data_IF_341652650391
#
_entry.id   IF_341652650391
#
_cell.length_a   1.000
_cell.length_b   1.000
_cell.length_c   1.000
_cell.angle_alpha   90.00
_cell.angle_beta   90.00
_cell.angle_gamma   90.00
#
_symmetry.space_group_name_H-M   'P 1'
#
loop_
_entity.id
_entity.type
_entity.pdbx_description
1 polymer ?
#
# COMPACT_ATOMS: atom_id res chain seq x y z
N UNK A 1 4.76 -14.69 20.80
CA UNK A 1 5.96 -14.84 20.38
C UNK A 1 7.23 -14.76 21.31
N UNK A 2 7.79 -15.69 21.12
CA UNK A 2 9.03 -16.40 22.45
C UNK A 2 9.78 -16.53 21.93
N UNK A 3 10.65 -15.44 21.77
CA UNK A 3 12.06 -15.43 21.08
C UNK A 3 13.23 -15.53 21.94
N UNK A 4 13.82 -16.84 21.57
CA UNK A 4 15.04 -17.30 22.66
C UNK A 4 16.20 -16.24 21.88
N UNK A 5 16.98 -15.76 22.82
CA UNK A 5 18.29 -15.48 21.98
C UNK A 5 19.80 -16.23 23.02
N UNK A 6 20.45 -16.52 22.17
CA UNK A 6 22.29 -17.05 22.88
C UNK A 6 23.01 -16.19 23.38
N UNK A 7 23.60 -15.77 24.47
CA UNK A 7 24.36 -14.91 25.21
C UNK A 7 25.96 -15.55 24.66
N UNK A 8 27.01 -14.87 24.71
CA UNK A 8 26.89 -13.40 23.80
C UNK A 8 25.98 -12.92 22.69
N UNK A 9 25.33 -11.99 22.36
CA UNK A 9 24.28 -11.31 21.77
C UNK A 9 25.25 -9.91 20.75
N UNK A 10 25.29 -10.16 19.69
CA UNK A 10 25.62 -9.06 18.73
C UNK A 10 24.05 -8.35 18.32
N UNK A 11 24.33 -6.91 18.42
CA UNK A 11 23.38 -6.23 17.68
C UNK A 11 22.70 -6.54 16.71
N UNK A 12 23.09 -7.65 15.50
CA UNK A 12 22.55 -8.04 14.85
C UNK A 12 21.77 -9.06 15.06
N UNK A 13 21.81 -9.35 15.76
CA UNK A 13 20.98 -11.17 16.57
C UNK A 13 19.33 -10.27 16.70
N UNK A 14 19.49 -8.86 17.97
CA UNK A 14 18.70 -8.37 18.18
C UNK A 14 17.86 -8.08 16.93
N UNK A 15 18.61 -7.45 16.49
CA UNK A 15 17.69 -6.73 15.18
C UNK A 15 16.92 -7.93 14.60
N UNK A 16 17.20 -9.07 14.19
CA UNK A 16 16.82 -10.41 13.63
C UNK A 16 15.66 -10.73 14.11
N UNK A 17 16.03 -10.50 15.80
CA UNK A 17 14.89 -11.22 16.86
C UNK A 17 13.55 -10.26 17.06
N UNK A 18 13.84 -9.19 17.00
CA UNK A 18 12.57 -8.29 16.69
C UNK A 18 12.21 -7.63 15.68
N UNK A 19 12.41 -7.73 14.57
CA UNK A 19 11.68 -7.52 12.98
C UNK A 19 10.12 -8.73 13.10
N UNK A 20 10.43 -9.63 13.45
CA UNK A 20 9.00 -10.99 13.16
C UNK A 20 7.74 -9.84 14.39
N UNK A 21 8.37 -9.61 15.65
CA UNK A 21 7.65 -8.55 16.68
C UNK A 21 6.91 -7.62 16.49
N UNK A 22 7.83 -6.73 15.58
CA UNK A 22 7.40 -5.80 15.15
C UNK A 22 6.70 -5.57 14.29
N UNK A 23 6.87 -6.26 13.08
CA UNK A 23 5.62 -6.82 11.89
C UNK A 23 4.41 -6.62 12.23
N UNK A 24 4.21 -8.01 12.87
CA UNK A 24 2.65 -7.79 13.45
C UNK A 24 2.39 -6.58 14.64
N UNK A 25 2.44 -5.83 14.62
CA UNK A 25 2.41 -4.52 15.31
C UNK A 25 2.02 -3.48 14.37
N UNK A 26 2.53 -3.74 12.99
CA UNK A 26 2.56 -2.24 12.28
C UNK A 26 0.61 -2.40 10.99
N UNK A 27 -0.24 -3.08 11.71
CA UNK A 27 -1.68 -2.95 12.01
C UNK A 27 -1.81 -1.84 13.21
N UNK A 28 -2.20 -1.37 13.26
CA UNK A 28 -3.08 0.39 14.44
C UNK A 28 -3.88 -1.29 14.69
N UNK A 29 -3.45 -1.94 15.93
CA UNK A 29 -4.30 -2.60 16.76
C UNK A 29 -5.23 -1.70 17.65
N UNK A 30 -6.20 -1.48 17.79
CA UNK A 30 -7.27 -0.84 18.34
C UNK A 30 -6.69 0.75 18.32
N UNK A 31 -7.74 1.88 17.29
CA UNK A 31 -7.10 3.29 18.05
C UNK A 31 -7.72 3.35 19.25
N UNK A 32 -6.90 4.37 20.09
CA UNK A 32 -7.39 4.47 21.35
C UNK A 32 -8.60 5.23 21.43
N UNK A 33 -9.70 4.40 22.20
CA UNK A 33 -11.21 4.50 22.07
C UNK A 33 -11.29 6.20 22.49
N UNK A 34 -10.18 6.79 22.60
CA UNK A 34 -10.34 8.29 23.02
C UNK A 34 -10.38 8.79 21.67
N UNK A 35 -10.46 8.59 20.62
CA UNK A 35 -10.59 9.57 19.54
C UNK A 35 -11.30 9.56 18.61
N UNK A 36 -12.26 11.04 18.67
CA UNK A 36 -13.41 10.97 17.99
C UNK A 36 -13.09 12.25 16.56
N UNK A 37 -13.27 11.63 15.82
CA UNK A 37 -13.16 12.51 14.06
C UNK A 37 -14.44 13.29 14.22
N UNK A 38 -14.90 14.50 13.16
CA UNK A 38 -15.82 14.88 12.78
C UNK A 38 -15.65 14.65 11.11
N UNK A 39 -16.44 13.90 10.55
CA UNK A 39 -16.68 12.88 9.47
C UNK A 39 -17.78 13.51 8.38
N UNK A 40 -17.02 13.70 7.34
CA UNK A 40 -18.58 14.16 6.60
C UNK A 40 -18.51 12.68 5.41
N UNK A 41 -19.60 12.59 5.36
CA UNK A 41 -19.81 11.49 4.22
C UNK A 41 -21.09 12.02 3.60
N UNK A 42 -20.28 11.94 2.15
CA UNK A 42 -20.87 12.03 0.83
C UNK A 42 -21.66 10.46 -0.15
N UNK A 43 -22.73 10.33 0.07
CA UNK A 43 -23.00 9.02 -0.89
C UNK A 43 -24.70 9.57 -0.57
N UNK A 44 -25.53 9.23 -1.99
CA UNK A 44 -26.68 9.19 -3.12
C UNK A 44 -27.80 8.33 -2.55
N UNK A 45 -26.97 7.20 -2.02
CA UNK A 45 -28.03 6.32 -1.31
C UNK A 45 -28.55 5.79 -0.02
N UNK A 46 -29.51 5.99 0.48
CA UNK A 46 -30.03 6.22 1.47
C UNK A 46 -29.55 5.08 2.79
N UNK A 47 -29.48 3.79 1.76
CA UNK A 47 -28.79 2.25 2.43
C UNK A 47 -27.67 2.08 2.75
N UNK A 48 -26.81 2.77 1.82
CA UNK A 48 -25.21 2.92 2.16
C UNK A 48 -24.81 3.75 3.09
N UNK A 49 -25.09 5.10 3.45
CA UNK A 49 -25.77 5.84 3.89
C UNK A 49 -25.21 5.54 5.30
N UNK A 50 -27.14 4.38 6.01
CA UNK A 50 -27.07 4.21 6.95
C UNK A 50 -26.22 2.89 7.70
N UNK A 51 -25.69 2.30 6.68
CA UNK A 51 -24.57 0.86 6.71
C UNK A 51 -23.35 1.87 7.27
N UNK A 52 -22.92 2.90 6.27
CA UNK A 52 -21.47 3.97 6.88
C UNK A 52 -21.81 4.47 7.98
N UNK A 53 -22.87 5.16 8.53
CA UNK A 53 -23.23 5.71 9.70
C UNK A 53 -23.63 5.11 10.64
N UNK A 54 -23.97 3.50 10.80
CA UNK A 54 -23.83 3.08 11.81
C UNK A 54 -22.42 2.27 12.18
N UNK A 55 -21.62 2.31 10.79
CA UNK A 55 -20.28 1.58 11.19
C UNK A 55 -19.38 2.75 12.35
N UNK A 56 -19.32 4.18 11.65
CA UNK A 56 -18.94 5.12 11.99
C UNK A 56 -19.31 5.84 13.33
N UNK A 57 -20.48 5.39 13.80
CA UNK A 57 -21.05 6.04 15.01
C UNK A 57 -20.47 4.66 16.43
N UNK A 58 -20.13 3.40 15.90
CA UNK A 58 -19.63 2.29 16.85
C UNK A 58 -18.23 2.60 16.62
N UNK A 59 -17.67 2.93 16.56
CA UNK A 59 -16.48 3.87 16.07
C UNK A 59 -16.60 5.35 17.20
N UNK A 60 -17.41 5.30 17.58
CA UNK A 60 -17.77 7.10 18.02
C UNK A 60 -17.39 8.34 17.33
N UNK A 61 -17.57 8.11 16.13
CA UNK A 61 -17.32 8.97 15.24
C UNK A 61 -18.49 9.89 14.91
N UNK A 62 -18.39 11.36 14.80
CA UNK A 62 -19.34 12.04 14.46
C UNK A 62 -19.57 12.00 12.90
N UNK A 63 -20.63 11.80 12.42
CA UNK A 63 -20.91 11.78 10.67
C UNK A 63 -21.74 12.95 10.89
N UNK A 64 -21.69 13.73 9.24
CA UNK A 64 -22.63 14.40 9.17
C UNK A 64 -22.91 14.15 7.64
N UNK A 65 -23.69 14.16 7.09
CA UNK A 65 -24.25 12.90 5.96
C UNK A 65 -24.61 14.36 4.73
N UNK A 66 -24.41 14.41 3.45
CA UNK A 66 -24.86 14.83 2.10
C UNK A 66 -25.38 13.90 1.16
N UNK A 67 -25.92 14.29 0.53
CA UNK A 67 -26.89 13.44 -0.56
C UNK A 67 -26.02 13.62 -1.89
N UNK A 68 -25.47 14.54 -2.03
CA UNK A 68 -25.00 14.59 -3.16
C UNK A 68 -23.47 15.71 -3.18
N UNK A 69 -22.22 15.73 -3.73
CA UNK A 69 -21.43 16.62 -4.07
C UNK A 69 -21.28 17.91 -3.68
N UNK A 70 -22.58 18.51 -4.18
CA UNK A 70 -23.18 19.93 -3.85
C UNK A 70 -23.18 20.25 -2.67
N UNK A 71 -23.96 19.50 -2.06
CA UNK A 71 -24.20 19.52 -0.23
C UNK A 71 -22.88 19.27 0.52
N UNK A 72 -21.97 18.23 -0.09
CA UNK A 72 -20.66 17.71 0.32
C UNK A 72 -19.97 19.21 0.46
N UNK A 73 -19.95 19.56 -1.14
CA UNK A 73 -19.00 20.99 -1.11
C UNK A 73 -19.74 22.52 0.34
N UNK A 74 -20.51 22.69 0.18
CA UNK A 74 -21.33 23.36 0.76
C UNK A 74 -20.88 23.34 2.22
N UNK A 75 -21.16 22.23 2.94
CA UNK A 75 -20.56 21.14 3.96
C UNK A 75 -19.39 21.81 4.66
N UNK A 76 -18.53 21.27 3.63
CA UNK A 76 -17.08 21.52 3.80
C UNK A 76 -16.72 23.45 3.70
N UNK A 77 -17.45 24.07 2.93
CA UNK A 77 -17.60 25.57 3.45
C UNK A 77 -17.69 26.29 4.64
N UNK A 78 -19.08 25.53 5.16
CA UNK A 78 -19.08 25.77 6.52
C UNK A 78 -19.03 25.51 8.03
N UNK A 79 -18.30 24.22 8.10
CA UNK A 79 -17.65 23.94 8.81
C UNK A 79 -16.16 22.94 8.21
N UNK A 80 -14.84 22.77 9.25
CA UNK A 80 -13.84 21.88 8.93
C UNK A 80 -14.32 20.45 9.26
N UNK A 81 -13.73 19.62 8.39
CA UNK A 81 -13.81 18.34 9.30
C UNK A 81 -12.51 17.49 8.94
N UNK A 82 -12.24 16.38 9.94
CA UNK A 82 -11.25 15.52 9.58
C UNK A 82 -10.65 14.69 9.00
N UNK A 83 -11.80 14.24 7.96
CA UNK A 83 -11.64 12.97 7.29
C UNK A 83 -13.17 13.67 6.16
N UNK A 84 -13.10 13.62 4.32
CA UNK A 84 -14.65 13.24 3.95
C UNK A 84 -14.38 12.18 3.48
N UNK A 85 -15.38 11.78 3.14
CA UNK A 85 -15.87 10.27 2.55
C UNK A 85 -16.55 10.75 1.76
N UNK A 86 -16.16 10.44 0.54
CA UNK A 86 -16.94 10.88 -0.89
C UNK A 86 -17.24 9.86 -2.16
N UNK A 87 -18.36 9.53 -2.04
CA UNK A 87 -18.75 8.93 -3.24
C UNK A 87 -18.12 9.08 -4.90
N UNK A 88 -17.79 8.74 -5.36
CA UNK A 88 -17.48 8.85 -6.93
C UNK A 88 -18.55 9.26 -7.84
N UNK A 89 -19.62 8.97 -7.66
CA UNK A 89 -20.92 8.72 -8.58
C UNK A 89 -22.17 8.87 -7.93
N UNK A 90 -22.25 10.01 -7.98
CA UNK A 90 -23.73 10.79 -7.34
C UNK A 90 -24.45 11.96 -8.51
N UNK A 91 -25.78 12.32 -8.06
CA UNK A 91 -26.46 12.83 -8.80
C UNK A 91 -26.17 14.54 -8.91
N UNK A 92 -26.40 15.17 -9.48
CA UNK A 92 -26.30 16.68 -9.54
C UNK A 92 -24.62 17.32 -9.29
N UNK A 93 -23.89 16.82 -8.68
CA UNK A 93 -22.38 17.21 -8.95
C UNK A 93 -21.78 15.71 -8.44
N UNK A 94 -20.81 14.91 -9.09
CA UNK A 94 -20.04 13.57 -8.51
C UNK A 94 -18.73 14.00 -7.54
N UNK A 95 -18.12 12.65 -7.17
CA UNK A 95 -17.37 13.12 -6.45
C UNK A 95 -16.02 14.12 -6.67
N UNK A 96 -15.45 13.51 -8.30
CA UNK A 96 -14.46 14.16 -8.64
C UNK A 96 -14.70 15.76 -8.95
N UNK A 97 -15.94 16.00 -9.41
CA UNK A 97 -15.89 17.37 -9.54
C UNK A 97 -16.34 18.11 -8.26
N UNK A 98 -16.92 17.52 -7.00
CA UNK A 98 -17.16 18.19 -5.93
C UNK A 98 -15.42 18.20 -5.13
N UNK A 99 -14.07 17.38 -5.67
CA UNK A 99 -13.07 17.51 -5.15
C UNK A 99 -12.42 18.51 -5.97
N UNK A 100 -12.79 18.58 -7.27
CA UNK A 100 -12.13 20.11 -7.86
C UNK A 100 -12.55 21.34 -7.31
N UNK A 101 -13.83 21.24 -7.16
CA UNK A 101 -14.41 22.82 -6.15
C UNK A 101 -13.70 22.95 -4.95
N UNK A 102 -13.59 21.71 -4.07
CA UNK A 102 -13.45 21.55 -3.03
C UNK A 102 -11.70 21.97 -2.47
N UNK A 103 -11.04 21.27 -3.54
CA UNK A 103 -9.02 21.56 -3.67
C UNK A 103 -9.48 23.25 -4.42
N UNK A 104 -10.12 23.73 -5.43
CA UNK A 104 -9.98 25.10 -5.48
C UNK A 104 -10.32 26.37 -4.38
N UNK A 105 -11.42 25.84 -3.89
CA UNK A 105 -12.02 26.42 -2.76
C UNK A 105 -10.90 26.70 -1.57
N UNK A 106 -10.62 25.64 -0.73
CA UNK A 106 -9.10 25.91 -0.06
C UNK A 106 -7.93 25.92 -0.70
N UNK A 107 -7.32 26.35 -1.85
CA UNK A 107 -6.53 27.42 -2.16
C UNK A 107 -6.65 28.93 -2.55
N UNK A 108 -8.16 29.56 -2.63
CA UNK A 108 -8.73 30.48 -2.78
C UNK A 108 -8.50 31.32 -1.55
N UNK A 109 -8.77 30.49 -0.29
CA UNK A 109 -9.13 30.89 1.27
C UNK A 109 -7.70 30.51 1.70
N UNK A 110 -6.57 29.97 1.45
CA UNK A 110 -5.68 29.14 2.01
C UNK A 110 -5.79 28.59 2.97
N UNK A 111 -6.36 27.72 2.60
CA UNK A 111 -7.00 26.66 3.69
C UNK A 111 -6.44 25.50 3.90
N UNK A 112 -5.79 24.84 5.12
CA UNK A 112 -5.61 23.60 5.23
C UNK A 112 -6.25 22.36 4.18
N UNK A 113 -5.40 21.64 3.34
CA UNK A 113 -6.20 20.43 2.74
C UNK A 113 -6.64 19.53 3.97
N UNK A 114 -8.26 19.55 3.16
CA UNK A 114 -9.12 18.26 4.27
C UNK A 114 -8.38 17.03 3.64
N UNK A 115 -8.03 16.32 4.16
CA UNK A 115 -8.29 14.83 3.63
C UNK A 115 -9.46 13.52 2.92
N UNK A 116 -9.58 13.71 1.57
CA UNK A 116 -10.73 12.91 0.92
C UNK A 116 -10.23 11.42 0.05
N UNK A 117 -11.13 10.85 0.97
CA UNK A 117 -11.83 9.33 0.98
C UNK A 117 -12.04 8.90 -0.11
N UNK A 118 -11.92 8.86 -1.10
CA UNK A 118 -13.25 8.37 -2.59
C UNK A 118 -13.79 6.93 -2.04
N UNK A 119 -14.84 6.68 -2.67
CA UNK A 119 -15.36 5.14 -2.16
C UNK A 119 -15.81 5.11 -3.70
N UNK A 120 -15.77 4.04 -4.31
CA UNK A 120 -15.78 3.61 -5.76
C UNK A 120 -16.56 2.07 -5.39
N UNK A 121 -17.44 1.83 -6.46
CA UNK A 121 -17.77 0.66 -6.90
C UNK A 121 -16.66 -0.29 -7.38
N UNK A 122 -15.37 0.06 -7.96
CA UNK A 122 -14.52 -1.20 -8.51
C UNK A 122 -13.40 -0.39 -7.47
N UNK A 123 -12.34 -1.52 -7.33
CA UNK A 123 -10.70 -1.22 -6.89
C UNK A 123 -9.85 -1.18 -7.68
N UNK A 124 -10.31 -1.65 -9.60
CA UNK A 124 -9.87 -1.66 -10.10
C UNK A 124 -8.49 -0.65 -10.49
N UNK A 125 -7.60 -0.69 -11.19
CA UNK A 125 -6.28 -0.19 -11.12
C UNK A 125 -5.93 1.18 -12.02
N UNK A 126 -7.09 1.27 -12.73
CA UNK A 126 -7.77 2.54 -13.41
C UNK A 126 -8.45 3.37 -12.51
N UNK A 127 -9.36 3.13 -11.49
CA UNK A 127 -10.37 3.51 -10.94
C UNK A 127 -9.70 4.93 -9.66
N UNK A 128 -8.49 3.93 -9.80
CA UNK A 128 -7.27 4.48 -8.42
C UNK A 128 -6.52 5.90 -9.05
N UNK A 129 -6.48 5.18 -10.17
CA UNK A 129 -5.32 6.60 -11.23
C UNK A 129 -6.54 7.85 -11.39
N UNK A 130 -7.55 7.35 -11.26
CA UNK A 130 -8.73 8.36 -11.98
C UNK A 130 -8.79 9.09 -10.39
N UNK A 131 -8.52 8.60 -9.10
CA UNK A 131 -9.00 9.24 -7.84
C UNK A 131 -7.46 9.77 -7.51
N UNK A 132 -6.35 10.04 -7.92
CA UNK A 132 -4.95 10.01 -7.93
C UNK A 132 -5.27 11.65 -8.53
N UNK A 133 -5.37 11.21 -10.28
CA UNK A 133 -5.53 12.70 -10.61
C UNK A 133 -6.53 13.65 -10.02
N UNK A 134 -7.53 13.15 -9.52
CA UNK A 134 -8.73 14.12 -8.54
C UNK A 134 -8.50 14.73 -7.29
N UNK A 135 -7.08 14.80 -7.36
CA UNK A 135 -6.43 15.15 -5.91
C UNK A 135 -7.10 14.39 -5.18
N UNK A 136 -7.52 13.34 -4.33
CA UNK A 136 -7.95 12.48 -3.33
C UNK A 136 -7.11 11.96 -2.76
N UNK A 137 -7.00 11.33 -1.57
CA UNK A 137 -6.17 10.90 -0.81
C UNK A 137 -5.97 9.53 -0.59
N UNK A 138 -6.75 8.86 -0.83
CA UNK A 138 -7.18 7.60 -0.53
C UNK A 138 -8.37 6.93 -1.28
N UNK A 139 -8.57 5.81 -1.15
CA UNK A 139 -9.73 5.15 -1.59
C UNK A 139 -10.31 3.83 -0.78
N UNK A 140 -11.54 3.66 -0.92
CA UNK A 140 -11.82 2.31 -0.36
C UNK A 140 -13.47 1.95 -1.81
N UNK A 141 -13.27 0.34 -1.88
CA UNK A 141 -14.48 -0.44 -2.66
C UNK A 141 -15.48 -0.16 -1.91
N UNK A 142 -16.83 -0.28 -2.70
CA UNK A 142 -17.44 -0.43 -2.35
C UNK A 142 -18.12 -1.87 -2.56
N UNK A 143 -18.72 -2.91 -1.39
CA UNK A 143 -19.24 -2.69 -0.51
C UNK A 143 -18.24 -2.45 0.89
N UNK A 144 -18.23 -0.81 1.92
CA UNK A 144 -17.49 -0.48 3.01
C UNK A 144 -17.40 -1.83 3.69
N UNK A 145 -15.94 -2.41 4.16
CA UNK A 145 -16.11 -3.34 5.08
C UNK A 145 -15.34 -2.33 6.18
N UNK A 146 -16.25 -2.80 7.21
CA UNK A 146 -15.93 -1.82 8.33
C UNK A 146 -14.23 -1.84 9.29
N UNK A 147 -13.58 -2.53 9.24
CA UNK A 147 -12.17 -2.75 9.56
C UNK A 147 -11.64 -1.79 8.29
N UNK A 148 -11.44 -1.73 7.34
CA UNK A 148 -10.77 -1.02 6.25
C UNK A 148 -11.31 0.34 6.45
N UNK A 149 -12.45 0.57 6.27
CA UNK A 149 -12.76 2.05 6.64
C UNK A 149 -12.54 2.89 7.85
N UNK A 150 -12.34 1.93 8.99
CA UNK A 150 -11.89 2.51 10.28
C UNK A 150 -10.34 2.82 10.15
N UNK A 151 -9.60 2.29 9.42
CA UNK A 151 -7.78 2.22 8.97
C UNK A 151 -7.57 3.16 8.11
N UNK A 152 -8.37 3.21 7.39
CA UNK A 152 -8.44 3.99 6.26
C UNK A 152 -8.48 5.63 6.89
N UNK A 153 -9.50 5.79 7.48
CA UNK A 153 -9.66 7.29 8.24
C UNK A 153 -8.79 7.55 9.45
N UNK A 154 -8.35 6.06 10.19
CA UNK A 154 -7.18 6.78 10.90
C UNK A 154 -5.88 7.11 10.50
N UNK A 155 -5.38 6.54 9.13
CA UNK A 155 -4.55 7.05 8.67
C UNK A 155 -4.53 8.35 7.98
N UNK A 156 -5.84 8.74 7.29
CA UNK A 156 -5.58 10.14 6.95
C UNK A 156 -5.56 11.02 7.72
N UNK A 157 -6.38 10.88 9.33
CA UNK A 157 -6.64 11.58 10.15
C UNK A 157 -5.30 11.75 10.78
N UNK A 158 -4.49 10.65 11.43
CA UNK A 158 -3.57 11.12 12.03
C UNK A 158 -2.69 11.46 11.28
N UNK A 159 -2.32 11.13 10.61
CA UNK A 159 -0.76 11.56 9.19
C UNK A 159 -0.82 13.01 8.57
N UNK A 160 -1.87 13.50 8.93
CA UNK A 160 -2.87 14.99 8.85
C UNK A 160 -2.05 15.79 7.84
N UNK A 161 -2.27 15.95 6.81
CA UNK A 161 -2.03 16.56 5.41
C UNK A 161 -0.23 16.58 4.66
N UNK A 162 0.62 17.01 6.10
CA UNK A 162 1.73 17.56 5.55
C UNK A 162 3.03 16.15 5.35
N UNK A 163 2.42 14.85 5.77
CA UNK A 163 3.36 13.81 5.94
C UNK A 163 3.00 12.91 4.45
N UNK A 164 1.20 12.82 3.75
CA UNK A 164 1.17 12.37 2.45
C UNK A 164 1.62 13.05 1.23
N UNK A 165 1.59 14.24 1.71
CA UNK A 165 2.66 15.01 0.50
C UNK A 165 4.17 14.22 0.16
N UNK A 166 4.89 14.39 1.52
CA UNK A 166 6.82 13.69 1.66
C UNK A 166 6.85 12.59 1.06
N UNK A 167 5.14 11.93 1.01
CA UNK A 167 5.87 10.66 0.80
C UNK A 167 4.99 10.45 -1.04
N UNK A 168 4.26 11.23 -1.24
CA UNK A 168 3.73 11.34 -3.00
C UNK A 168 4.95 11.62 -3.31
N UNK A 169 5.77 12.42 -3.51
CA UNK A 169 7.37 12.62 -4.01
C UNK A 169 7.93 11.25 -3.79
N UNK A 170 8.26 10.88 -2.92
CA UNK A 170 9.25 9.57 -2.49
C UNK A 170 8.72 8.41 -3.70
N UNK A 171 7.16 8.46 -3.84
CA UNK A 171 6.40 7.48 -4.37
C UNK A 171 6.65 7.79 -5.85
N UNK A 172 6.35 9.04 -6.31
CA UNK A 172 6.55 9.44 -8.30
C UNK A 172 8.01 9.45 -8.13
N UNK A 173 8.93 9.60 -7.44
CA UNK A 173 10.61 9.61 -8.07
C UNK A 173 10.62 8.19 -8.20
N UNK A 174 9.92 6.56 -7.59
CA UNK A 174 10.30 5.89 -7.80
C UNK A 174 9.37 5.46 -8.90
N UNK A 175 8.74 5.75 -9.63
CA UNK A 175 8.00 5.26 -10.66
C UNK A 175 8.05 5.89 -12.19
N UNK A 176 9.45 6.86 -11.91
CA UNK A 176 10.26 7.64 -13.14
C UNK A 176 11.49 7.34 -13.37
N UNK A 177 11.73 6.37 -12.86
CA UNK A 177 13.08 5.70 -12.96
C UNK A 177 13.45 4.88 -13.97
N UNK A 178 12.18 3.99 -14.87
CA UNK A 178 11.99 2.98 -15.45
C UNK A 178 11.01 3.23 -16.64
N UNK A 179 11.63 4.28 -17.47
CA UNK A 179 11.25 4.30 -18.45
C UNK A 179 11.75 5.15 -20.06
N UNK A 180 13.03 4.43 -20.35
CA UNK A 180 13.40 5.14 -21.80
C UNK A 180 14.98 5.59 -22.29
N UNK A 181 15.33 4.83 -22.22
CA UNK A 181 16.81 4.79 -23.47
C UNK A 181 16.98 3.43 -24.54
N UNK A 182 16.46 3.87 -25.91
CA UNK A 182 17.15 3.16 -26.80
C UNK A 182 17.53 4.13 -27.83
N UNK A 183 18.72 4.64 -27.85
CA UNK A 183 18.96 4.84 -29.67
C UNK A 183 20.39 5.39 -29.93
N UNK A 184 21.33 4.49 -30.32
CA UNK A 184 23.14 4.55 -30.74
C UNK A 184 23.90 5.59 -31.28
N UNK A 185 24.70 5.41 -30.92
CA UNK A 185 26.23 5.62 -31.89
C UNK A 185 27.23 6.28 -30.64
N UNK A 186 28.31 5.35 -31.16
CA UNK A 186 29.32 6.07 -31.60
C UNK A 186 30.38 6.58 -30.69
N UNK A 187 31.34 5.98 -29.61
CA UNK A 187 32.84 6.48 -29.74
C UNK A 187 33.52 6.69 -28.36
N UNK A 188 34.21 5.87 -28.08
CA UNK A 188 35.43 6.36 -26.82
C UNK A 188 35.19 7.10 -25.57
N UNK A 189 35.90 6.12 -25.07
CA UNK A 189 36.96 6.65 -23.44
C UNK A 189 36.28 6.44 -21.68
N UNK A 190 36.63 5.37 -21.44
CA UNK A 190 36.98 4.77 -20.45
C UNK A 190 36.39 5.12 -18.58
N UNK A 191 36.21 4.14 -18.39
CA UNK A 191 37.17 3.78 -16.82
C UNK A 191 35.39 4.35 -15.76
N UNK A 192 34.91 3.09 -15.18
CA UNK A 192 35.98 2.20 -14.28
C UNK A 192 34.51 1.46 -13.32
N UNK A 193 34.16 0.20 -13.58
CA UNK A 193 32.84 -0.47 -12.34
C UNK A 193 34.04 -1.33 -11.72
N UNK A 194 33.83 -1.54 -9.88
CA UNK A 194 34.51 -3.02 -9.66
C UNK A 194 33.61 -3.91 -10.26
N UNK A 195 34.07 -5.63 -10.16
CA UNK A 195 33.81 -6.66 -10.88
C UNK A 195 33.17 -7.37 -9.63
N UNK A 196 32.01 -7.79 -10.01
CA UNK A 196 31.64 -8.99 -9.03
C UNK A 196 33.06 -9.96 -8.42
N UNK A 197 32.98 -11.08 -7.55
CA UNK A 197 34.13 -11.91 -7.51
C UNK A 197 33.90 -13.62 -7.99
N UNK A 198 34.40 -13.74 -8.72
CA UNK A 198 34.64 -15.39 -9.56
C UNK A 198 34.63 -16.48 -8.42
N UNK A 199 33.29 -16.93 -8.94
CA UNK A 199 33.14 -18.72 -7.65
C UNK A 199 34.43 -19.58 -8.65
N UNK A 200 35.55 -20.03 -7.77
CA UNK A 200 36.41 -20.62 -7.85
C UNK A 200 35.75 -22.18 -8.07
N UNK A 201 36.18 -22.78 -9.31
CA UNK A 201 35.81 -24.12 -9.62
C UNK A 201 37.26 -25.30 -8.94
N UNK A 202 36.47 -25.94 -8.17
CA UNK A 202 37.34 -27.36 -7.17
C UNK A 202 37.95 -28.47 -8.22
N UNK A 203 39.17 -28.08 -8.90
CA UNK A 203 40.37 -29.00 -9.36
C UNK A 203 40.10 -30.27 -8.81
N UNK A 204 40.15 -31.23 -9.67
CA UNK A 204 40.46 -32.76 -9.30
C UNK A 204 41.80 -33.03 -8.53
N UNK A 205 41.91 -34.07 -7.40
CA UNK A 205 43.14 -34.61 -7.06
C UNK A 205 44.40 -35.36 -7.89
N UNK A 206 45.13 -35.03 -8.10
CA UNK A 206 46.01 -36.49 -8.30
C UNK A 206 47.18 -36.71 -7.58
N UNK A 207 47.43 -38.08 -7.03
CA UNK A 207 48.57 -38.58 -6.02
C UNK A 207 48.95 -40.18 -6.92
N UNK A 208 50.20 -40.46 -7.05
CA UNK A 208 50.24 -41.61 -8.03
C UNK A 208 50.78 -42.74 -6.79
N UNK A 209 50.36 -43.86 -7.28
CA UNK A 209 50.93 -45.26 -7.31
C UNK A 209 50.08 -46.56 -7.66
N UNK A 210 50.09 -47.58 -8.29
CA UNK A 210 50.29 -48.82 -9.23
C UNK A 210 49.00 -49.19 -9.08
N UNK A 211 48.18 -50.34 -9.57
CA UNK A 211 47.48 -50.51 -10.51
C UNK A 211 47.03 -51.95 -10.22
N UNK A 212 45.62 -51.97 -10.27
CA UNK A 212 45.01 -53.19 -9.85
C UNK A 212 43.38 -53.08 -10.23
N UNK A 213 42.99 -54.04 -11.79
CA UNK A 213 41.98 -54.44 -12.73
C UNK A 213 40.53 -53.83 -11.90
N UNK A 214 39.97 -53.68 -13.21
CA UNK A 214 38.20 -53.96 -13.33
C UNK A 214 37.51 -55.21 -12.71
N UNK A 215 36.55 -54.93 -12.76
CA UNK A 215 35.34 -55.73 -13.31
C UNK A 215 34.03 -54.62 -13.23
N UNK A 216 33.18 -54.28 -14.28
CA UNK A 216 32.32 -54.55 -14.67
C UNK A 216 31.43 -55.68 -14.06
N UNK A 217 29.98 -55.05 -13.56
CA UNK A 217 28.25 -56.06 -13.17
C UNK A 217 27.55 -55.28 -12.56
N UNK A 218 25.92 -55.43 -12.89
CA UNK A 218 25.21 -55.66 -14.20
C UNK A 218 24.35 -54.38 -13.95
N UNK A 219 23.35 -54.38 -14.67
CA UNK A 219 22.30 -54.07 -14.69
C UNK A 219 20.72 -54.51 -14.56
N UNK A 220 19.94 -54.37 -13.23
CA UNK A 220 19.13 -54.98 -12.27
C UNK A 220 17.56 -54.13 -12.81
N UNK A 221 17.15 -55.08 -14.08
CA UNK A 221 15.89 -54.60 -14.56
C UNK A 221 14.73 -55.16 -13.25
N UNK A 222 14.11 -54.61 -12.86
CA UNK A 222 12.58 -54.38 -12.38
C UNK A 222 11.72 -54.25 -12.72
N UNK A 223 11.11 -55.21 -13.48
CA UNK A 223 9.99 -54.82 -14.72
C UNK A 223 8.14 -54.54 -13.77
N UNK A 224 7.60 -53.79 -13.89
CA UNK A 224 6.16 -54.01 -13.33
C UNK A 224 5.44 -55.26 -13.68
N UNK A 225 4.72 -55.86 -12.68
CA UNK A 225 3.81 -56.56 -13.12
C UNK A 225 2.46 -55.54 -12.62
N UNK A 226 1.25 -55.63 -13.25
CA UNK A 226 0.13 -56.20 -13.17
C UNK A 226 -1.58 -55.52 -14.44
N UNK A 227 -1.35 -56.25 -15.09
CA UNK A 227 -2.58 -56.35 -15.65
C UNK A 227 -3.44 -56.67 -14.96
N UNK A 228 -4.79 -56.59 -14.69
CA UNK A 228 -6.40 -56.47 -15.00
C UNK A 228 -7.30 -56.12 -14.33
#
# INVERSE_FOLDING_TARGET
IASYMTTPCLSIDLGNALIPALEGRAAPTSADPSMKFDILLAEDNAVNQRLAVKILQKHHHTVTVANNGLEAFEAIKKKRYDVVLMDVQMPIMGGFEATANIRQYEREHELTRSPIIALTAHAMLGDREKCIQAQMDEYLSKPLKPNQLIQTILKCATMGGALLERNKDQRLALTQGDDGKQEDSASSSKVSTPRRPVLDIRGYTDSPTNPTKSPSIVTADLGDPIER
#
